data_IF_769196031620
#
_entry.id   IF_769196031620
#
_cell.length_a   1.000
_cell.length_b   1.000
_cell.length_c   1.000
_cell.angle_alpha   90.00
_cell.angle_beta   90.00
_cell.angle_gamma   90.00
#
_symmetry.space_group_name_H-M   'P 1'
#
loop_
_entity.id
_entity.type
_entity.pdbx_description
1 polymer ?
#
# COMPACT_ATOMS: atom_id res chain seq x y z
N UNK A 1 3.65 -3.29 23.20
CA UNK A 1 2.59 -3.26 21.59
C UNK A 1 2.28 -2.47 21.39
N UNK A 2 1.95 -2.31 20.02
CA UNK A 2 1.65 -0.84 19.46
C UNK A 2 0.24 -1.21 18.70
N UNK A 3 -0.66 -0.22 18.91
CA UNK A 3 -1.84 -0.53 18.08
C UNK A 3 -2.22 0.99 17.45
N UNK A 4 -2.34 0.64 16.16
CA UNK A 4 -2.42 1.34 14.73
C UNK A 4 -3.75 1.08 14.25
N UNK A 5 -4.72 2.44 14.45
CA UNK A 5 -5.96 2.53 13.95
C UNK A 5 -5.89 3.58 13.19
N UNK A 6 -6.24 3.05 11.83
CA UNK A 6 -5.91 4.32 10.43
C UNK A 6 -6.49 3.58 9.11
N UNK A 7 -5.67 4.44 8.02
CA UNK A 7 -5.14 3.97 7.06
C UNK A 7 -3.73 3.51 6.84
N UNK A 8 -3.41 3.40 5.55
CA UNK A 8 -1.75 3.16 5.17
C UNK A 8 -0.81 3.69 6.11
N UNK A 9 -0.83 4.91 5.97
CA UNK A 9 -0.01 5.98 6.70
C UNK A 9 0.22 5.89 8.21
N UNK A 10 -1.10 5.18 8.64
CA UNK A 10 -0.96 5.35 10.05
C UNK A 10 -0.03 4.08 10.92
N UNK A 11 -0.79 2.91 10.22
CA UNK A 11 0.76 1.63 9.95
C UNK A 11 1.24 1.49 9.51
N UNK A 12 1.82 2.17 8.58
CA UNK A 12 3.28 2.30 8.37
C UNK A 12 4.49 3.29 9.31
N UNK A 13 3.60 4.72 9.51
CA UNK A 13 4.51 5.35 10.93
C UNK A 13 4.71 4.05 11.93
N UNK A 14 3.40 3.61 12.31
CA UNK A 14 3.52 2.78 13.36
C UNK A 14 4.46 1.45 13.29
N UNK A 15 4.79 0.94 12.26
CA UNK A 15 5.96 0.05 12.13
C UNK A 15 7.14 0.57 12.28
N UNK A 16 7.22 1.78 11.29
CA UNK A 16 8.36 2.63 11.70
C UNK A 16 8.92 2.79 13.19
N UNK A 17 7.90 3.11 14.03
CA UNK A 17 8.33 3.95 15.16
C UNK A 17 8.31 2.59 16.22
N UNK A 18 7.94 1.13 15.56
CA UNK A 18 7.86 0.08 16.78
C UNK A 18 9.39 -0.25 16.37
N UNK A 19 10.08 -0.51 14.81
CA UNK A 19 11.43 -0.76 14.24
C UNK A 19 12.46 0.46 15.54
N UNK A 20 12.18 1.42 15.12
CA UNK A 20 12.67 2.71 15.44
C UNK A 20 12.94 2.64 17.56
N UNK A 21 12.23 2.31 17.67
CA UNK A 21 11.89 2.06 19.33
C UNK A 21 12.78 1.31 19.92
N UNK A 22 12.56 -0.29 19.27
CA UNK A 22 13.43 -1.43 19.69
C UNK A 22 14.80 -1.79 19.09
N UNK A 23 14.65 -1.03 18.20
CA UNK A 23 16.28 -0.81 17.79
C UNK A 23 16.54 0.36 16.99
N UNK A 24 17.12 1.03 18.05
CA UNK A 24 17.51 2.88 17.60
C UNK A 24 18.88 2.64 16.35
N UNK A 25 18.38 3.62 15.20
CA UNK A 25 19.70 3.32 14.58
C UNK A 25 21.08 4.42 15.13
N UNK A 26 21.82 4.46 14.46
CA UNK A 26 22.57 5.48 14.39
C UNK A 26 22.27 6.91 13.44
N UNK A 27 21.59 6.66 12.19
CA UNK A 27 21.36 7.58 11.14
C UNK A 27 19.70 7.00 10.60
N UNK A 28 19.44 7.83 10.66
CA UNK A 28 17.49 7.86 10.42
C UNK A 28 17.48 6.72 9.21
N UNK A 29 18.03 6.82 8.15
CA UNK A 29 18.10 6.07 7.03
C UNK A 29 18.98 4.71 6.81
N UNK A 30 19.28 4.19 8.20
CA UNK A 30 20.21 3.20 8.08
C UNK A 30 19.12 1.70 7.67
N UNK A 31 17.63 2.26 8.29
CA UNK A 31 16.64 1.17 7.40
C UNK A 31 15.78 1.25 6.87
N UNK A 32 16.21 2.65 6.10
CA UNK A 32 15.76 2.67 4.72
C UNK A 32 16.34 2.12 3.48
N UNK A 33 15.30 1.76 2.69
CA UNK A 33 15.82 1.23 1.46
C UNK A 33 16.48 1.62 0.69
N UNK A 34 17.50 1.18 -0.14
CA UNK A 34 18.06 1.35 -1.48
C UNK A 34 17.57 2.04 -2.31
N UNK A 35 17.82 3.28 -2.85
CA UNK A 35 19.07 4.12 -2.92
C UNK A 35 18.84 5.17 -2.03
N UNK A 36 18.18 5.47 -1.20
CA UNK A 36 17.65 6.51 -0.25
C UNK A 36 18.83 6.17 0.84
N UNK A 37 18.50 5.14 1.23
CA UNK A 37 19.25 4.70 2.64
C UNK A 37 20.17 3.35 2.39
N UNK A 38 20.51 2.86 3.95
CA UNK A 38 21.27 1.77 3.64
C UNK A 38 21.21 0.44 3.71
N UNK A 39 19.18 0.21 3.80
CA UNK A 39 18.45 -1.51 4.13
C UNK A 39 19.08 -2.15 4.56
N UNK A 40 19.92 -1.58 5.73
CA UNK A 40 19.90 -3.04 6.92
C UNK A 40 19.25 -3.70 7.54
N UNK A 41 19.40 -4.87 7.65
CA UNK A 41 18.26 -6.03 8.20
C UNK A 41 17.89 -5.83 9.25
N UNK A 42 16.72 -5.61 9.66
CA UNK A 42 16.10 -5.41 10.89
C UNK A 42 16.73 -6.64 12.04
N UNK A 43 17.65 -6.15 13.13
CA UNK A 43 18.48 -7.25 13.87
C UNK A 43 17.57 -7.99 14.91
N UNK A 44 15.97 -7.67 15.39
CA UNK A 44 15.66 -8.99 15.81
C UNK A 44 14.44 -8.57 15.73
N UNK A 45 13.36 -9.69 16.64
CA UNK A 45 12.05 -9.48 16.86
C UNK A 45 11.25 -7.94 17.22
N UNK A 46 10.03 -7.54 16.79
CA UNK A 46 9.63 -6.25 17.25
C UNK A 46 8.59 -6.54 18.27
N UNK A 47 8.16 -5.15 18.92
CA UNK A 47 6.71 -5.43 19.99
C UNK A 47 5.61 -5.94 18.78
N UNK A 48 5.00 -6.64 19.89
CA UNK A 48 3.53 -6.68 18.60
C UNK A 48 2.47 -5.51 18.48
N UNK A 49 2.40 -5.72 17.25
CA UNK A 49 1.85 -4.91 16.15
C UNK A 49 0.26 -5.05 15.89
N UNK A 50 -0.74 -4.31 16.36
CA UNK A 50 -1.85 -5.01 16.49
C UNK A 50 -2.64 -3.68 15.10
N UNK A 51 -2.81 -3.87 13.79
CA UNK A 51 -3.05 -2.78 12.80
C UNK A 51 -4.37 -3.25 12.42
N UNK A 52 -5.72 -2.03 12.79
CA UNK A 52 -6.97 -2.39 12.51
C UNK A 52 -7.37 -1.14 11.53
N UNK A 53 -7.24 -1.36 9.74
CA UNK A 53 -7.66 -0.38 8.92
C UNK A 53 -8.47 0.03 8.56
N UNK A 54 -8.62 1.54 8.31
CA UNK A 54 -9.85 2.43 7.92
C UNK A 54 -10.10 2.62 6.81
N UNK A 55 -9.24 1.79 5.80
CA UNK A 55 -9.71 2.32 4.59
C UNK A 55 -8.96 0.65 3.99
N UNK A 56 -10.06 0.58 2.48
CA UNK A 56 -9.90 -0.54 2.01
C UNK A 56 -9.29 -0.21 0.48
N UNK A 57 -7.83 -0.24 1.30
CA UNK A 57 -6.85 -0.08 0.13
C UNK A 57 -5.34 -0.67 -0.03
N UNK A 58 -4.48 0.45 1.26
CA UNK A 58 -2.92 -0.26 0.88
C UNK A 58 -2.56 -1.63 1.53
N UNK A 59 -3.73 -2.45 1.71
CA UNK A 59 -3.43 -4.03 2.74
C UNK A 59 -2.30 -4.17 3.77
N UNK A 60 -1.89 -2.52 4.06
CA UNK A 60 -0.69 -2.50 4.71
C UNK A 60 -0.53 -3.59 6.95
N UNK A 61 -2.20 -3.51 7.27
CA UNK A 61 -1.78 -4.61 7.94
C UNK A 61 -1.50 -5.86 7.74
N UNK A 62 -0.99 -6.36 6.67
CA UNK A 62 -1.16 -7.49 6.11
C UNK A 62 0.70 -7.66 5.79
N UNK A 63 1.30 -6.89 5.11
CA UNK A 63 2.10 -6.69 5.16
C UNK A 63 3.70 -5.57 5.31
N UNK A 64 5.47 -6.36 5.54
CA UNK A 64 6.29 -6.29 6.15
C UNK A 64 7.17 -4.66 5.08
N UNK A 65 6.14 -4.13 4.78
CA UNK A 65 6.75 -2.79 4.08
C UNK A 65 5.97 -1.29 4.76
N UNK A 66 7.23 -0.61 5.35
CA UNK A 66 6.02 1.01 5.90
C UNK A 66 6.85 1.88 4.15
N UNK A 67 5.94 2.39 3.90
CA UNK A 67 6.18 4.03 3.32
C UNK A 67 5.98 4.84 3.79
N UNK A 68 6.77 5.85 3.24
CA UNK A 68 6.80 7.24 3.84
C UNK A 68 7.30 8.57 2.53
N UNK A 69 6.57 10.02 3.27
CA UNK A 69 7.75 10.64 2.26
C UNK A 69 8.54 11.15 2.62
N UNK A 70 9.55 11.07 1.80
CA UNK A 70 11.39 11.58 2.67
C UNK A 70 10.96 13.20 1.86
N UNK A 71 10.95 13.99 2.92
CA UNK A 71 10.50 15.49 2.54
C UNK A 71 11.81 16.24 2.16
N UNK A 72 12.77 15.79 2.59
CA UNK A 72 14.19 16.46 2.09
C UNK A 72 14.35 16.07 0.70
N UNK A 73 14.12 15.28 0.16
CA UNK A 73 14.73 14.28 -1.47
C UNK A 73 13.11 14.73 -2.28
N UNK A 74 11.95 15.31 -1.84
CA UNK A 74 10.72 15.05 -2.26
C UNK A 74 10.49 14.02 -3.12
N UNK A 75 10.97 12.73 -2.41
CA UNK A 75 10.76 11.17 -2.87
C UNK A 75 9.85 10.50 -1.59
N UNK A 76 9.14 9.51 -2.64
CA UNK A 76 8.90 8.08 -1.74
C UNK A 76 9.69 7.39 -1.58
N UNK A 77 9.82 6.45 -0.24
CA UNK A 77 10.77 5.74 0.15
C UNK A 77 9.62 4.62 1.31
N UNK A 78 10.55 3.53 1.39
CA UNK A 78 9.90 2.84 2.36
C UNK A 78 11.37 1.76 2.92
N UNK A 79 11.31 1.15 4.15
CA UNK A 79 11.42 -0.04 5.30
C UNK A 79 11.11 -1.17 4.67
N UNK A 80 11.49 -2.46 4.58
CA UNK A 80 11.12 -3.88 3.82
C UNK A 80 11.64 -4.66 4.70
N UNK A 81 10.59 -5.38 5.52
CA UNK A 81 11.42 -6.43 6.47
C UNK A 81 10.36 -7.27 6.63
N UNK A 82 10.37 -8.29 7.07
CA UNK A 82 9.35 -9.70 7.50
C UNK A 82 8.74 -9.21 8.77
N UNK A 83 9.54 -8.74 9.43
CA UNK A 83 9.36 -8.56 10.98
C UNK A 83 8.41 -7.28 11.34
N UNK A 84 8.52 -6.33 10.08
CA UNK A 84 7.91 -5.14 10.24
C UNK A 84 5.79 -5.60 10.31
N UNK A 85 5.96 -6.68 9.72
CA UNK A 85 4.53 -7.07 9.49
C UNK A 85 3.46 -7.13 10.80
N UNK A 86 2.29 -6.72 10.80
CA UNK A 86 1.50 -6.58 12.12
C UNK A 86 1.79 -8.29 12.37
N UNK A 87 1.84 -7.94 13.59
CA UNK A 87 0.89 -9.00 14.64
C UNK A 87 -0.19 -9.92 14.75
N UNK A 88 -0.97 -8.97 14.34
CA UNK A 88 -2.97 -8.89 14.22
C UNK A 88 -3.76 -7.87 13.15
N UNK A 89 -3.88 -8.13 11.86
CA UNK A 89 -4.74 -6.96 11.58
C UNK A 89 -6.24 -7.54 11.90
N UNK A 90 -7.13 -6.78 12.44
CA UNK A 90 -8.25 -6.39 12.60
C UNK A 90 -9.17 -6.05 11.36
N UNK A 91 -9.88 -6.46 10.44
CA UNK A 91 -10.47 -5.96 9.33
C UNK A 91 -12.00 -6.54 9.78
N UNK A 92 -12.52 -4.74 10.19
CA UNK A 92 -13.58 -4.65 10.45
C UNK A 92 -14.39 -4.25 9.66
N UNK A 93 -15.13 -3.98 8.92
CA UNK A 93 -16.05 -3.36 7.64
C UNK A 93 -16.71 -2.14 8.70
N UNK A 94 -16.86 -1.97 10.07
CA UNK A 94 -17.42 -0.80 10.42
C UNK A 94 -16.70 0.59 10.47
N UNK A 95 -15.25 -0.14 10.50
CA UNK A 95 -13.84 1.16 10.67
C UNK A 95 -13.85 1.84 9.11
N UNK A 96 -14.78 1.27 8.12
CA UNK A 96 -14.95 1.93 6.61
C UNK A 96 -15.52 2.65 6.52
N UNK A 97 -17.39 2.37 7.42
CA UNK A 97 -18.48 3.01 6.85
C UNK A 97 -18.23 4.63 6.53
N UNK A 98 -17.70 5.38 7.40
CA UNK A 98 -17.30 6.95 7.06
C UNK A 98 -16.64 7.23 6.08
N UNK A 99 -15.93 6.03 5.12
CA UNK A 99 -14.64 6.58 4.14
C UNK A 99 -15.86 7.41 3.29
N UNK A 100 -15.34 8.47 2.67
CA UNK A 100 -15.87 9.11 1.39
C UNK A 100 -15.37 8.71 0.38
N UNK A 101 -16.32 9.07 -0.60
CA UNK A 101 -16.64 8.48 -1.65
C UNK A 101 -15.13 8.30 -2.68
N UNK A 102 -14.61 9.36 -2.58
CA UNK A 102 -13.00 9.66 -3.47
C UNK A 102 -12.39 8.95 -2.87
N UNK A 103 -12.09 8.80 -1.86
CA UNK A 103 -11.14 7.91 -0.41
C UNK A 103 -11.26 6.25 -0.92
N UNK A 104 -13.08 5.71 -1.21
CA UNK A 104 -13.29 4.57 -1.56
C UNK A 104 -12.73 4.70 -2.75
N UNK A 105 -12.79 5.24 -3.61
CA UNK A 105 -12.66 5.29 -5.33
C UNK A 105 -10.82 5.19 -5.64
N UNK A 106 -10.32 6.24 -4.75
CA UNK A 106 -8.91 6.12 -4.91
C UNK A 106 -8.09 4.84 -4.37
N UNK A 107 -8.49 4.38 -3.27
CA UNK A 107 -8.25 3.28 -2.41
C UNK A 107 -8.66 1.99 -3.11
N UNK A 108 -9.51 1.64 -3.86
CA UNK A 108 -10.02 0.77 -4.41
C UNK A 108 -8.92 0.77 -5.75
N UNK A 109 -9.06 1.59 -6.54
CA UNK A 109 -8.07 1.67 -7.60
C UNK A 109 -6.48 0.79 -7.43
N UNK A 110 -6.15 1.26 -5.81
CA UNK A 110 -4.89 0.91 -5.05
C UNK A 110 -4.98 -0.89 -5.17
N UNK A 111 -6.14 -1.55 -4.75
CA UNK A 111 -6.16 -2.80 -4.85
C UNK A 111 -6.35 -3.02 -6.10
N UNK A 112 -6.27 -2.72 -7.27
CA UNK A 112 -6.89 -3.31 -8.29
C UNK A 112 -5.54 -3.14 -8.98
N UNK A 113 -4.63 -2.29 -8.92
CA UNK A 113 -3.19 -2.20 -9.04
C UNK A 113 -2.23 -3.07 -8.40
N UNK A 114 -2.44 -3.27 -7.21
CA UNK A 114 -1.95 -4.22 -6.61
C UNK A 114 -2.17 -5.72 -6.82
N UNK A 115 -3.34 -5.90 -7.19
CA UNK A 115 -3.93 -7.48 -7.42
C UNK A 115 -3.34 -7.55 -8.94
N UNK A 116 -3.42 -7.13 -10.08
CA UNK A 116 -2.79 -6.93 -11.18
C UNK A 116 -1.47 -6.93 -11.09
N UNK A 117 -0.77 -5.89 -10.72
CA UNK A 117 0.86 -5.84 -10.76
C UNK A 117 1.57 -6.84 -9.37
N UNK A 118 0.97 -7.85 -9.10
CA UNK A 118 1.73 -8.75 -8.09
C UNK A 118 1.22 -10.41 -9.00
N UNK A 119 0.21 -10.37 -9.91
CA UNK A 119 -0.27 -11.85 -10.77
C UNK A 119 0.80 -11.57 -11.74
N UNK A 120 1.03 -10.21 -12.52
CA UNK A 120 1.59 -10.04 -13.33
C UNK A 120 3.10 -9.80 -13.26
N UNK A 121 3.61 -9.76 -11.93
CA UNK A 121 5.43 -9.81 -11.74
C UNK A 121 6.15 -10.10 -12.32
N UNK A 122 7.45 -9.91 -12.61
CA UNK A 122 8.09 -11.71 -12.85
C UNK A 122 8.31 -12.53 -11.48
N UNK A 123 8.36 -13.59 -12.41
CA UNK A 123 7.86 -15.01 -11.89
C UNK A 123 9.38 -14.76 -11.06
N UNK A 124 8.91 -15.61 -9.66
CA UNK A 124 9.89 -15.92 -8.50
C UNK A 124 11.15 -16.78 -8.57
N UNK A 125 11.33 -17.34 -9.70
CA UNK A 125 12.46 -18.57 -10.54
C UNK A 125 13.41 -17.08 -11.19
N UNK A 126 12.61 -16.44 -11.58
CA UNK A 126 13.63 -15.12 -12.42
C UNK A 126 14.06 -14.27 -11.76
N UNK A 127 14.13 -13.85 -10.23
CA UNK A 127 14.75 -13.08 -9.50
C UNK A 127 16.28 -13.90 -9.31
N UNK A 128 17.12 -12.36 -9.25
CA UNK A 128 18.35 -12.97 -8.60
C UNK A 128 18.39 -13.71 -7.00
N UNK A 129 19.03 -14.54 -7.03
CA UNK A 129 18.93 -15.22 -5.78
C UNK A 129 19.81 -14.72 -4.93
N UNK A 130 19.20 -14.61 -3.74
CA UNK A 130 19.45 -13.12 -2.53
C UNK A 130 21.00 -14.00 -1.72
N UNK A 131 21.68 -13.21 -1.49
CA UNK A 131 23.50 -13.73 -1.10
C UNK A 131 23.44 -14.50 0.54
N UNK A 132 22.32 -14.29 1.00
CA UNK A 132 22.39 -14.93 2.07
C UNK A 132 20.60 -14.82 2.63
N UNK A 133 19.47 -15.92 3.68
CA UNK A 133 18.28 -15.84 3.91
C UNK A 133 18.03 -14.68 4.45
N UNK A 134 19.20 -13.78 5.09
CA UNK A 134 18.78 -12.40 5.89
C UNK A 134 18.35 -11.10 4.69
N UNK A 135 19.03 -11.52 3.30
CA UNK A 135 19.22 -10.72 2.92
C UNK A 135 17.60 -10.88 1.17
N UNK A 136 17.15 -11.83 1.74
CA UNK A 136 16.01 -12.13 0.71
C UNK A 136 14.81 -11.03 1.11
N UNK A 137 14.60 -10.14 -0.13
CA UNK A 137 13.48 -9.88 -0.04
C UNK A 137 12.71 -9.87 0.12
N UNK A 138 11.54 -8.62 1.09
CA UNK A 138 10.45 -9.15 1.19
C UNK A 138 9.18 -9.26 -0.40
N UNK A 139 9.61 -8.49 -1.26
CA UNK A 139 9.19 -9.26 -2.57
C UNK A 139 10.00 -10.20 -3.40
N UNK A 140 9.08 -11.13 -3.95
CA UNK A 140 9.61 -12.27 -4.50
C UNK A 140 9.51 -12.24 -5.87
N UNK A 141 8.53 -11.52 -5.90
CA UNK A 141 8.48 -11.96 -7.72
C UNK A 141 6.91 -12.85 -7.86
N UNK A 142 6.28 -12.79 -8.52
CA UNK A 142 4.95 -13.85 -8.64
C UNK A 142 4.93 -15.20 -8.39
N UNK A 143 4.40 -15.79 -7.63
CA UNK A 143 4.27 -17.40 -7.08
C UNK A 143 3.03 -18.07 -6.68
N UNK A 144 2.79 -19.12 -7.06
CA UNK A 144 1.46 -19.88 -6.77
C UNK A 144 0.60 -19.41 -6.33
N UNK A 145 1.11 -19.12 -4.44
CA UNK A 145 0.70 -18.88 -3.41
C UNK A 145 -0.06 -17.37 -3.29
N UNK A 146 1.14 -16.36 -3.72
CA UNK A 146 0.16 -14.93 -4.54
C UNK A 146 -0.77 -14.49 -5.14
N UNK A 147 0.01 -15.63 -6.10
CA UNK A 147 -1.68 -15.65 -7.39
C UNK A 147 -3.23 -15.73 -6.86
N UNK A 148 -2.70 -16.88 -5.92
CA UNK A 148 -4.34 -17.16 -5.68
C UNK A 148 -4.90 -15.77 -4.73
N UNK A 149 -4.56 -14.81 -4.11
CA UNK A 149 -5.01 -14.06 -2.98
C UNK A 149 -5.00 -12.53 -4.31
N UNK A 150 -4.35 -12.86 -5.35
CA UNK A 150 -3.91 -11.22 -6.07
C UNK A 150 -5.26 -11.71 -7.16
N UNK A 151 -5.31 -12.88 -7.54
CA UNK A 151 -6.99 -13.25 -8.64
C UNK A 151 -8.24 -12.67 -7.60
N UNK A 152 -8.53 -13.35 -6.06
CA UNK A 152 -9.26 -12.83 -5.55
C UNK A 152 -9.45 -11.76 -5.26
N UNK A 153 -8.36 -10.70 -4.99
CA UNK A 153 -8.48 -9.48 -4.70
C UNK A 153 -9.26 -8.76 -6.13
N UNK A 154 -8.36 -9.10 -7.01
CA UNK A 154 -9.19 -8.40 -8.23
C UNK A 154 -10.47 -9.27 -8.70
N UNK A 155 -11.14 -9.86 -8.29
CA UNK A 155 -12.45 -10.88 -8.71
C UNK A 155 -13.41 -9.74 -7.99
N UNK A 156 -12.89 -9.80 -5.95
CA UNK A 156 -13.91 -8.63 -5.50
C UNK A 156 -13.78 -7.20 -6.16
N UNK A 157 -12.52 -6.66 -6.63
CA UNK A 157 -12.63 -5.78 -6.83
C UNK A 157 -14.07 -5.27 -7.95
N UNK A 158 -13.49 -6.00 -8.83
CA UNK A 158 -14.41 -6.04 -10.17
C UNK A 158 -15.11 -5.77 -10.05
N UNK A 159 -16.18 -6.97 -9.06
CA UNK A 159 -17.50 -7.08 -8.31
C UNK A 159 -18.20 -5.93 -7.66
N UNK A 160 -17.44 -5.24 -6.93
CA UNK A 160 -17.34 -4.48 -5.84
C UNK A 160 -17.35 -3.08 -5.54
N UNK A 161 -16.15 -2.38 -6.57
CA UNK A 161 -15.50 -1.41 -6.41
C UNK A 161 -16.56 -0.17 -7.12
N UNK A 162 -17.06 -0.37 -8.21
CA UNK A 162 -18.03 0.64 -8.67
C UNK A 162 -19.40 0.65 -7.52
N UNK A 163 -19.72 -0.25 -6.98
CA UNK A 163 -20.75 -0.27 -5.96
C UNK A 163 -20.29 0.43 -4.84
N UNK A 164 -19.63 0.06 -3.95
CA UNK A 164 -19.08 0.46 -2.72
C UNK A 164 -18.09 2.40 -3.12
N UNK A 165 -18.02 2.50 -4.36
CA UNK A 165 -18.22 4.46 -4.75
C UNK A 165 -19.50 4.80 -5.10
N UNK A 166 -20.58 4.40 -5.55
CA UNK A 166 -21.82 4.52 -5.74
C UNK A 166 -22.49 4.50 -4.58
N UNK A 167 -22.33 3.66 -4.01
CA UNK A 167 -23.52 3.71 -2.43
C UNK A 167 -22.77 3.29 -1.18
N UNK A 168 -22.26 4.43 -0.38
CA UNK A 168 -21.52 4.77 0.58
C UNK A 168 -22.16 3.52 1.94
N UNK A 169 -23.88 3.53 1.66
CA UNK A 169 -24.23 2.48 2.57
C UNK A 169 -24.03 1.20 1.97
N UNK A 170 -24.37 0.68 0.78
CA UNK A 170 -23.47 -0.60 0.35
C UNK A 170 -23.08 -1.17 1.18
N UNK A 171 -22.94 -1.74 2.60
CA UNK A 171 -22.26 -2.40 3.85
C UNK A 171 -21.78 -4.20 2.85
N UNK A 172 -22.33 -4.19 1.89
CA UNK A 172 -21.77 -5.82 1.60
C UNK A 172 -20.28 -5.48 0.53
N UNK A 173 -20.46 -4.12 -0.19
CA UNK A 173 -19.89 -3.81 -1.31
C UNK A 173 -18.34 -3.31 -0.69
N UNK A 174 -18.79 -2.44 0.64
CA UNK A 174 -17.69 -1.96 1.31
C UNK A 174 -16.72 -2.88 2.02
N UNK A 175 -17.49 -4.08 2.50
CA UNK A 175 -16.95 -4.79 3.44
C UNK A 175 -15.77 -6.03 2.60
N UNK A 176 -16.57 -5.97 0.96
CA UNK A 176 -15.91 -6.60 0.60
C UNK A 176 -14.62 -6.15 -0.50
N UNK A 177 -14.94 -5.27 -0.40
CA UNK A 177 -13.82 -4.27 -0.86
C UNK A 177 -12.50 -4.02 -0.22
N UNK A 178 -12.89 -4.35 1.51
CA UNK A 178 -12.04 -4.19 2.48
C UNK A 178 -11.41 -5.67 2.92
N UNK A 179 -12.03 -6.42 2.51
CA UNK A 179 -11.47 -7.81 2.21
C UNK A 179 -10.71 -8.06 0.88
N UNK A 180 -11.02 -7.56 -0.07
CA UNK A 180 -10.79 -7.53 -1.41
C UNK A 180 -8.78 -6.41 -1.45
N UNK A 181 -8.95 -5.60 -0.27
CA UNK A 181 -7.76 -4.75 0.00
C UNK A 181 -6.59 -5.84 1.24
N UNK A 182 -6.94 -6.47 1.83
CA UNK A 182 -6.20 -7.49 2.67
C UNK A 182 -6.01 -8.40 1.89
N UNK A 183 -6.92 -9.32 1.44
CA UNK A 183 -6.16 -10.70 0.03
C UNK A 183 -5.27 -9.63 -1.02
N UNK A 184 -5.49 -9.02 -1.37
CA UNK A 184 -4.54 -7.74 -2.17
C UNK A 184 -3.14 -7.56 -1.54
N UNK A 185 -2.82 -6.92 -0.62
CA UNK A 185 -2.16 -7.25 1.17
C UNK A 185 -1.12 -8.50 1.09
N UNK A 186 -2.16 -9.84 1.05
CA UNK A 186 -1.30 -10.90 1.23
C UNK A 186 -0.89 -11.06 0.04
N UNK A 187 -1.23 -11.12 -1.07
CA UNK A 187 -0.87 -11.39 -2.70
C UNK A 187 0.29 -10.30 -2.85
N UNK A 188 0.28 -9.22 -3.11
CA UNK A 188 1.25 -8.43 -3.43
C UNK A 188 2.78 -8.23 -2.36
N UNK A 189 2.07 -8.27 -0.81
CA UNK A 189 3.23 -8.97 -0.06
C UNK A 189 4.34 -9.42 0.22
N UNK A 190 3.90 -10.54 -0.86
CA UNK A 190 4.73 -12.18 -1.22
C UNK A 190 5.76 -11.38 -2.69
N UNK A 191 4.57 -10.65 -3.37
CA UNK A 191 4.85 -10.91 -5.11
C UNK A 191 5.43 -9.69 -5.03
N UNK A 192 5.45 -8.60 -4.82
CA UNK A 192 5.75 -7.43 -4.81
C UNK A 192 4.73 -6.15 -6.10
N UNK A 193 5.02 -4.90 -6.23
CA UNK A 193 4.33 -4.67 -7.64
C UNK A 193 5.50 -4.18 -8.30
N UNK A 194 5.32 -3.41 -9.61
CA UNK A 194 5.70 -3.01 -10.57
C UNK A 194 6.33 -1.76 -11.21
N UNK A 195 5.77 -1.14 -12.29
CA UNK A 195 6.07 -0.11 -12.96
C UNK A 195 4.81 0.81 -12.68
N UNK A 196 3.57 0.62 -12.56
CA UNK A 196 2.75 1.72 -12.05
C UNK A 196 3.04 2.30 -10.69
N UNK A 197 3.02 1.41 -9.64
CA UNK A 197 3.33 1.95 -8.49
C UNK A 197 5.16 2.52 -8.54
N UNK A 198 6.02 2.14 -9.40
CA UNK A 198 7.25 2.72 -9.30
C UNK A 198 6.95 4.26 -9.96
N UNK A 199 5.94 4.05 -10.80
CA UNK A 199 6.17 5.69 -11.78
C UNK A 199 5.14 6.53 -10.74
N UNK A 200 4.13 5.69 -9.80
CA UNK A 200 3.34 6.68 -9.24
C UNK A 200 3.98 7.86 -8.25
N UNK A 201 5.30 7.33 -7.80
CA UNK A 201 6.29 8.30 -6.71
C UNK A 201 6.60 9.36 -7.86
N UNK A 202 7.22 9.52 -8.79
CA UNK A 202 7.33 10.53 -9.79
C UNK A 202 5.97 11.88 -9.92
N UNK A 203 4.97 11.05 -10.69
CA UNK A 203 3.40 11.38 -10.42
C UNK A 203 3.48 12.59 -8.71
N UNK A 204 3.04 11.64 -7.86
CA UNK A 204 3.22 12.28 -6.66
C UNK A 204 4.16 13.31 -6.26
N UNK A 205 5.48 13.35 -6.39
CA UNK A 205 6.43 14.22 -6.18
C UNK A 205 6.09 15.84 -6.89
N UNK A 206 5.67 15.91 -8.33
CA UNK A 206 5.55 16.52 -8.95
C UNK A 206 4.37 17.77 -8.82
N UNK A 207 3.72 16.84 -8.19
CA UNK A 207 2.00 17.76 -8.10
C UNK A 207 2.27 19.17 -7.33
N UNK A 208 1.55 20.32 -8.15
CA UNK A 208 1.98 21.84 -7.94
C UNK A 208 1.02 22.21 -7.37
N UNK A 209 -0.18 22.00 -7.58
CA UNK A 209 -1.82 22.29 -7.04
C UNK A 209 -2.52 21.28 -6.65
N UNK A 210 -3.40 21.37 -6.03
CA UNK A 210 -4.56 20.54 -4.90
C UNK A 210 -5.28 19.87 -6.44
N UNK A 211 -5.18 18.38 -6.38
CA UNK A 211 -6.12 17.80 -7.09
C UNK A 211 -7.37 18.33 -6.94
N UNK A 212 -8.26 18.42 -8.28
CA UNK A 212 -9.62 18.60 -8.38
C UNK A 212 -10.21 17.64 -9.49
N UNK A 213 -11.18 16.66 -9.37
CA UNK A 213 -11.68 15.94 -10.15
C UNK A 213 -12.70 16.13 -10.87
N UNK A 214 -12.30 16.00 -12.40
CA UNK A 214 -12.81 16.89 -13.13
C UNK A 214 -14.42 16.75 -13.25
N UNK A 215 -14.71 15.33 -12.55
CA UNK A 215 -16.03 15.38 -12.95
C UNK A 215 -17.32 15.48 -11.51
N UNK A 216 -16.69 16.13 -10.34
CA UNK A 216 -17.01 15.76 -8.80
C UNK A 216 -16.97 17.37 -8.62
N UNK A 217 -18.17 17.57 -8.27
CA UNK A 217 -18.20 18.46 -7.88
C UNK A 217 -18.22 19.07 -6.24
N UNK A 218 -16.94 17.33 -5.37
CA UNK A 218 -17.50 17.79 -4.38
C UNK A 218 -16.04 16.60 -4.26
N UNK A 219 -14.70 16.86 -4.09
CA UNK A 219 -13.13 16.72 -4.01
C UNK A 219 -13.33 16.30 -2.64
N UNK A 220 -14.55 15.53 -2.17
CA UNK A 220 -14.54 14.83 -0.38
C UNK A 220 -13.55 14.21 -0.65
N UNK A 221 -12.53 14.49 1.28
CA UNK A 221 -11.32 13.45 1.63
C UNK A 221 -10.17 14.04 1.09
N UNK A 222 -10.47 15.23 0.19
CA UNK A 222 -8.76 15.47 -0.45
C UNK A 222 -9.35 17.28 -0.54
N UNK A 223 -9.74 17.70 0.19
CA UNK A 223 -9.69 18.94 0.27
C UNK A 223 -9.21 20.06 1.57
N UNK A 224 -8.90 20.95 1.23
CA UNK A 224 -8.76 22.41 2.58
C UNK A 224 -10.29 22.55 3.21
N UNK A 225 -10.10 21.76 4.40
CA UNK A 225 -8.67 22.19 5.30
C UNK A 225 -8.02 20.92 5.84
N UNK A 226 -8.64 19.86 5.09
CA UNK A 226 -8.14 18.46 5.42
C UNK A 226 -6.51 18.41 4.95
N UNK A 227 -6.62 19.10 3.81
CA UNK A 227 -5.47 18.63 3.27
C UNK A 227 -5.19 20.46 2.77
N UNK A 228 -4.01 20.47 3.13
CA UNK A 228 -3.18 21.91 3.43
C UNK A 228 -2.21 22.14 1.92
N UNK A 229 -1.61 21.06 1.71
CA UNK A 229 -0.84 21.08 0.55
C UNK A 229 -1.38 20.59 -0.65
N UNK A 230 -0.56 21.05 -2.08
CA UNK A 230 -0.72 20.19 -3.15
C UNK A 230 -0.82 18.83 -2.92
N UNK A 231 -1.92 17.64 -3.23
CA UNK A 231 -1.67 16.38 -3.09
C UNK A 231 -2.98 15.59 -4.43
N UNK A 232 -1.94 14.28 -4.83
CA UNK A 232 -2.78 13.22 -5.44
C UNK A 232 -3.02 12.15 -4.95
N UNK A 233 -4.05 11.64 -4.70
CA UNK A 233 -4.63 10.21 -4.59
C UNK A 233 -3.47 9.33 -4.61
N UNK A 234 -3.12 8.39 -3.86
CA UNK A 234 -1.95 7.59 -4.60
C UNK A 234 -2.70 6.50 -5.34
N UNK A 235 -3.88 5.99 -5.17
CA UNK A 235 -4.36 5.29 -5.89
C UNK A 235 -4.86 5.68 -7.58
N UNK A 236 -5.17 7.00 -7.53
CA UNK A 236 -4.93 7.77 -8.79
C UNK A 236 -3.35 8.14 -9.45
N UNK A 237 -2.56 8.44 -8.61
CA UNK A 237 -1.20 8.44 -9.46
C UNK A 237 -0.37 7.10 -10.01
N UNK A 238 -1.16 6.06 -9.14
CA UNK A 238 -0.41 4.65 -9.90
C UNK A 238 -1.32 4.17 -11.09
N UNK A 239 -3.29 4.60 -11.21
CA UNK A 239 -3.67 3.98 -11.55
C UNK A 239 -3.79 4.59 -13.50
N UNK A 240 -3.06 6.07 -13.36
CA UNK A 240 -2.74 6.89 -14.44
C UNK A 240 -1.87 6.22 -15.43
N UNK A 241 -0.85 5.41 -14.70
CA UNK A 241 0.31 4.74 -15.50
C UNK A 241 -0.05 3.02 -16.23
N UNK A 242 -1.12 2.60 -15.46
CA UNK A 242 -1.81 1.32 -15.41
C UNK A 242 -1.91 0.53 -17.47
N UNK A 243 -2.50 1.71 -17.89
CA UNK A 243 -2.88 1.12 -19.42
C UNK A 243 -1.92 0.98 -20.17
N UNK A 244 -0.52 2.05 -19.91
CA UNK A 244 0.28 1.81 -20.78
C UNK A 244 1.62 0.81 -20.00
N UNK A 245 1.84 0.60 -19.10
CA UNK A 245 2.42 -0.38 -18.27
C UNK A 245 1.69 -1.94 -18.54
N UNK A 246 0.43 -1.79 -18.61
CA UNK A 246 0.14 -3.32 -18.19
C UNK A 246 0.41 -3.50 -20.36
N UNK A 247 0.16 -2.94 -21.34
CA UNK A 247 0.16 -2.83 -22.70
C UNK A 247 1.73 -3.12 -22.89
N UNK A 248 3.13 -2.70 -22.24
CA UNK A 248 4.42 -2.97 -22.42
C UNK A 248 4.42 -4.21 -21.74
N UNK A 249 3.77 -4.88 -20.39
CA UNK A 249 4.25 -6.17 -19.85
C UNK A 249 3.28 -7.09 -20.32
N UNK A 250 2.34 -7.15 -21.29
CA UNK A 250 1.60 -8.41 -21.97
C UNK A 250 0.26 -8.28 -21.71
#
# INVERSE_FOLDING_TARGET
AIVALGGGSVIDTAKAANLYSCYPPNDFYDYVNPPLGKGIPVPGPLLPLIAIPTTAGTGSETTGVAIFDDTPSKSKTGIADRRLKPTLGIVDPNNTQTLPPNVAKYSGLDVLCHAMESYTALSYNQRPRPISPLHRPAYQGSNPISDIWSLHALQLTCQYLERAVNDPDDLEARSNMLLASSAAGIGFGNAGVHLCHGMSYSVASQVKSHYKHPNSNNNQGYQPPLIDHPLIPHGLSVIVNAPAVFAFTG
#
